data_IF_853627951037
#
_entry.id   IF_853627951037
#
_cell.length_a   1.000
_cell.length_b   1.000
_cell.length_c   1.000
_cell.angle_alpha   90.00
_cell.angle_beta   90.00
_cell.angle_gamma   90.00
#
_symmetry.space_group_name_H-M   'P 1'
#
loop_
_entity.id
_entity.type
_entity.pdbx_description
1 polymer ?
#
# COMPACT_ATOMS: atom_id res chain seq x y z
N UNK A 1 25.74 9.24 21.53
CA UNK A 1 25.38 10.30 20.59
C UNK A 1 25.74 9.36 18.96
N UNK A 2 26.55 8.97 18.34
CA UNK A 2 26.25 8.12 17.15
C UNK A 2 25.43 7.21 16.58
N UNK A 3 24.98 6.60 17.40
CA UNK A 3 24.38 5.52 16.70
C UNK A 3 22.68 5.99 16.41
N UNK A 4 22.55 6.90 17.12
CA UNK A 4 20.75 7.34 16.83
C UNK A 4 21.03 8.05 15.55
N UNK A 5 21.76 8.87 15.19
CA UNK A 5 21.99 9.71 13.51
C UNK A 5 21.85 8.15 12.96
N UNK A 6 22.58 7.40 12.66
CA UNK A 6 22.60 6.28 11.71
C UNK A 6 21.23 5.51 11.75
N UNK A 7 20.89 5.35 13.01
CA UNK A 7 19.55 5.14 13.00
C UNK A 7 18.61 5.39 11.81
N UNK A 8 18.64 6.80 12.63
CA UNK A 8 17.42 7.64 12.32
C UNK A 8 17.62 8.36 10.53
N UNK A 9 18.94 7.39 10.05
CA UNK A 9 19.52 8.25 8.66
C UNK A 9 18.75 7.17 7.65
N UNK A 10 19.47 5.59 7.90
CA UNK A 10 18.47 4.60 7.52
C UNK A 10 17.09 4.14 7.68
N UNK A 11 16.60 4.86 9.01
CA UNK A 11 14.58 4.84 8.98
C UNK A 11 14.23 5.90 7.56
N UNK A 12 15.07 7.45 7.67
CA UNK A 12 14.14 8.10 6.69
C UNK A 12 14.67 7.63 5.48
N UNK A 13 15.49 7.02 5.02
CA UNK A 13 16.28 6.48 3.95
C UNK A 13 14.63 5.39 3.40
N UNK A 14 14.72 4.37 4.18
CA UNK A 14 13.26 3.63 3.67
C UNK A 14 11.78 4.05 3.85
N UNK A 15 11.70 5.05 4.30
CA UNK A 15 10.79 6.03 4.31
C UNK A 15 10.43 6.65 2.86
N UNK A 16 11.76 7.32 2.73
CA UNK A 16 11.23 7.71 1.48
C UNK A 16 11.15 6.86 -0.01
N UNK A 17 11.85 5.61 0.07
CA UNK A 17 11.78 4.53 -0.84
C UNK A 17 10.44 3.73 -0.86
N UNK A 18 9.99 3.72 0.07
CA UNK A 18 8.33 3.02 0.46
C UNK A 18 7.73 4.09 -0.10
N UNK A 19 7.65 5.03 0.39
CA UNK A 19 7.00 6.76 -0.47
C UNK A 19 6.84 6.38 -1.66
N UNK A 20 8.18 6.20 -2.55
CA UNK A 20 8.23 6.39 -3.62
C UNK A 20 7.55 5.18 -4.77
N UNK A 21 7.36 4.10 -4.28
CA UNK A 21 6.88 2.88 -4.80
C UNK A 21 5.49 3.31 -4.75
N UNK A 22 5.12 3.64 -3.62
CA UNK A 22 3.45 3.47 -3.23
C UNK A 22 2.68 5.29 -4.43
N UNK A 23 3.40 5.71 -4.37
CA UNK A 23 3.44 6.90 -5.41
C UNK A 23 3.77 6.99 -6.76
N UNK A 24 4.12 5.46 -6.76
CA UNK A 24 4.19 4.68 -8.36
C UNK A 24 3.26 4.25 -8.57
N UNK A 25 2.98 3.50 -7.87
CA UNK A 25 1.40 2.17 -8.07
C UNK A 25 0.43 3.38 -7.73
N UNK A 26 0.13 4.65 -7.28
CA UNK A 26 -0.99 5.09 -6.68
C UNK A 26 -1.09 5.89 -8.15
N UNK A 27 -0.11 6.34 -9.07
CA UNK A 27 -0.33 7.50 -10.30
C UNK A 27 -0.83 6.29 -11.57
N UNK A 28 -0.24 5.13 -11.52
CA UNK A 28 -0.35 4.01 -12.26
C UNK A 28 -1.60 3.78 -12.40
N UNK A 29 -2.64 3.67 -11.08
CA UNK A 29 -3.60 2.94 -11.06
C UNK A 29 -4.72 3.60 -11.18
N UNK A 30 -4.74 4.91 -10.02
CA UNK A 30 -5.68 5.67 -10.19
C UNK A 30 -6.22 6.36 -11.15
N UNK A 31 -5.47 7.15 -11.62
CA UNK A 31 -5.48 7.40 -13.21
C UNK A 31 -6.02 6.77 -13.59
N UNK A 32 -5.88 5.19 -14.36
CA UNK A 32 -6.75 4.15 -14.99
C UNK A 32 -7.86 3.56 -14.33
N UNK A 33 -7.87 4.13 -13.32
CA UNK A 33 -9.78 3.84 -12.41
C UNK A 33 -10.36 4.97 -13.13
N UNK A 34 -10.07 6.18 -12.56
CA UNK A 34 -10.78 7.31 -12.78
C UNK A 34 -10.98 7.55 -14.08
N UNK A 35 -10.08 7.38 -15.58
CA UNK A 35 -10.28 7.10 -16.99
C UNK A 35 -11.71 6.09 -16.79
N UNK A 36 -11.88 5.17 -16.53
CA UNK A 36 -12.78 3.95 -16.43
C UNK A 36 -14.07 3.98 -16.15
N UNK A 37 -13.76 4.83 -15.02
CA UNK A 37 -14.87 5.03 -14.26
C UNK A 37 -15.73 6.67 -14.30
N UNK A 38 -15.58 7.13 -14.63
CA UNK A 38 -15.69 8.77 -14.37
C UNK A 38 -16.60 8.91 -15.81
N UNK A 39 -18.15 9.72 -15.35
CA UNK A 39 -19.03 9.82 -16.28
C UNK A 39 -18.52 10.46 -17.58
N UNK A 40 -19.12 11.10 -18.63
CA UNK A 40 -18.39 11.85 -19.75
C UNK A 40 -18.56 13.51 -19.35
N UNK A 41 -19.23 13.91 -18.61
CA UNK A 41 -19.15 15.51 -18.00
C UNK A 41 -17.97 15.71 -17.06
N UNK A 42 -17.28 14.41 -16.38
CA UNK A 42 -16.03 14.83 -15.47
C UNK A 42 -14.93 14.39 -16.13
N UNK A 43 -14.91 14.05 -17.42
CA UNK A 43 -13.68 13.73 -17.52
C UNK A 43 -12.79 14.99 -18.26
N UNK A 44 -13.25 15.90 -18.90
CA UNK A 44 -12.35 16.76 -18.99
C UNK A 44 -11.72 17.72 -17.58
N UNK A 45 -12.37 17.35 -16.45
CA UNK A 45 -12.32 17.43 -15.17
C UNK A 45 -10.83 16.39 -14.47
N UNK A 46 -10.64 15.41 -15.28
CA UNK A 46 -10.24 14.33 -14.77
C UNK A 46 -8.53 14.69 -14.12
N UNK A 47 -8.09 15.62 -15.00
CA UNK A 47 -6.64 16.02 -14.19
C UNK A 47 -6.46 16.83 -13.05
N UNK A 48 -7.49 17.73 -12.78
CA UNK A 48 -7.87 18.61 -12.02
C UNK A 48 -8.51 17.54 -10.71
N UNK A 49 -9.28 16.63 -10.89
CA UNK A 49 -9.67 16.16 -9.62
C UNK A 49 -8.92 14.96 -9.35
N UNK A 50 -8.15 14.63 -10.20
CA UNK A 50 -6.71 13.56 -9.56
C UNK A 50 -5.93 14.63 -8.97
N UNK A 51 -5.04 15.83 -9.38
CA UNK A 51 -4.33 16.78 -8.53
C UNK A 51 -4.93 16.99 -7.21
N UNK A 52 -6.31 17.41 -7.30
CA UNK A 52 -6.68 18.30 -6.30
C UNK A 52 -7.48 17.81 -5.39
N UNK A 53 -7.64 17.07 -4.27
CA UNK A 53 -8.23 16.25 -2.68
C UNK A 53 -9.66 17.31 -2.63
N UNK A 54 -9.33 19.04 -2.57
CA UNK A 54 -10.27 19.12 -2.24
C UNK A 54 -10.99 19.43 -3.31
N UNK A 55 -10.98 19.13 -4.73
CA UNK A 55 -12.01 19.20 -5.81
C UNK A 55 -12.60 17.63 -5.43
N UNK A 56 -11.98 16.60 -5.37
CA UNK A 56 -12.50 15.40 -5.23
C UNK A 56 -13.69 15.67 -4.12
N UNK A 57 -13.13 16.18 -2.93
CA UNK A 57 -14.06 16.17 -1.96
C UNK A 57 -15.35 17.29 -1.65
N UNK A 58 -15.27 18.28 -2.99
CA UNK A 58 -16.86 18.87 -3.11
C UNK A 58 -17.72 18.62 -4.03
N UNK A 59 -17.56 17.49 -4.55
CA UNK A 59 -18.60 16.64 -5.12
C UNK A 59 -19.75 16.13 -3.96
N UNK A 60 -20.91 16.42 -4.02
CA UNK A 60 -21.75 15.73 -3.00
C UNK A 60 -21.89 14.18 -3.38
N UNK A 61 -21.82 13.87 -1.73
CA UNK A 61 -21.71 11.98 -1.85
C UNK A 61 -23.42 11.08 -2.49
N UNK A 62 -22.78 10.26 -2.94
CA UNK A 62 -23.85 9.82 -3.61
C UNK A 62 -23.78 10.34 -5.32
N UNK A 63 -23.29 11.13 -5.72
CA UNK A 63 -22.97 11.34 -6.92
C UNK A 63 -21.89 10.50 -7.74
N UNK A 64 -22.23 9.73 -9.16
CA UNK A 64 -21.59 8.92 -9.98
C UNK A 64 -20.36 9.36 -9.75
N UNK A 65 -19.89 10.52 -9.80
CA UNK A 65 -18.76 11.28 -9.86
C UNK A 65 -17.89 11.16 -8.64
N UNK A 66 -18.37 10.85 -7.03
CA UNK A 66 -18.25 11.20 -5.78
C UNK A 66 -17.78 9.32 -5.67
N UNK A 67 -18.76 8.36 -6.34
CA UNK A 67 -18.15 6.80 -6.20
C UNK A 67 -17.62 6.62 -6.87
N UNK A 68 -17.21 6.79 -8.20
CA UNK A 68 -16.37 6.14 -8.99
C UNK A 68 -15.11 6.98 -8.38
N UNK A 69 -14.23 8.21 -7.73
CA UNK A 69 -13.33 8.38 -7.00
C UNK A 69 -13.22 7.56 -6.05
N UNK A 70 -14.02 6.90 -5.13
CA UNK A 70 -13.95 6.66 -3.66
C UNK A 70 -13.57 5.22 -4.26
N UNK A 71 -13.97 4.69 -5.30
CA UNK A 71 -13.86 3.27 -6.15
C UNK A 71 -12.86 3.22 -6.75
N UNK A 72 -12.22 4.06 -7.43
CA UNK A 72 -10.96 4.09 -7.69
C UNK A 72 -9.61 4.20 -6.62
N UNK A 73 -10.02 5.20 -5.48
CA UNK A 73 -8.94 5.17 -4.37
C UNK A 73 -8.77 4.09 -3.92
N UNK A 74 -10.31 3.10 -3.70
CA UNK A 74 -10.32 2.10 -3.00
C UNK A 74 -9.89 1.02 -3.46
N UNK A 75 -9.44 0.89 -4.73
CA UNK A 75 -8.51 -0.19 -5.57
C UNK A 75 -7.53 -0.21 -5.97
N UNK A 76 -6.92 1.40 -5.85
CA UNK A 76 -5.31 1.52 -5.57
C UNK A 76 -5.16 1.16 -4.50
N UNK A 77 -5.51 1.60 -2.98
CA UNK A 77 -5.40 1.35 -2.09
C UNK A 77 -5.40 -0.16 -1.44
N UNK A 78 -5.95 -1.17 -1.56
CA UNK A 78 -5.89 -2.29 -2.01
C UNK A 78 -4.23 -2.87 -2.70
N UNK A 79 -4.51 -2.28 -3.92
CA UNK A 79 -2.76 -2.90 -4.47
C UNK A 79 -1.26 -2.42 -3.71
N UNK A 80 -1.80 -0.86 -3.23
CA UNK A 80 -0.29 -0.70 -2.25
C UNK A 80 -0.37 -1.04 -0.81
N UNK A 81 -1.79 -2.02 -0.46
CA UNK A 81 -1.44 -2.69 0.91
C UNK A 81 -0.89 -4.12 0.59
N UNK A 82 -1.38 -4.66 -0.86
CA UNK A 82 -1.49 -5.85 -1.18
C UNK A 82 0.58 -5.88 -1.44
N UNK A 83 0.94 -5.28 -2.39
CA UNK A 83 2.48 -4.99 -2.64
C UNK A 83 3.30 -5.19 -1.32
N UNK A 84 2.87 -4.19 0.34
CA UNK A 84 3.90 -4.20 1.16
C UNK A 84 3.60 -5.75 1.68
N UNK A 85 2.25 -5.87 2.14
CA UNK A 85 1.89 -7.48 2.73
C UNK A 85 2.99 -8.30 2.29
N UNK A 86 2.93 -8.52 1.05
CA UNK A 86 3.64 -9.66 -0.20
C UNK A 86 5.33 -9.65 0.40
N UNK A 87 5.65 -8.22 0.65
CA UNK A 87 7.11 -8.29 0.90
C UNK A 87 7.54 -8.61 2.08
N UNK A 88 6.65 -8.11 3.13
CA UNK A 88 6.46 -8.16 4.58
C UNK A 88 6.27 -9.91 4.48
N UNK A 89 5.67 -10.84 4.33
CA UNK A 89 4.98 -11.76 4.13
C UNK A 89 6.56 -12.58 3.71
N UNK A 90 7.31 -12.47 2.49
CA UNK A 90 8.66 -13.01 1.75
C UNK A 90 9.71 -12.91 2.83
N UNK A 91 9.90 -11.53 3.65
CA UNK A 91 11.21 -11.35 4.46
C UNK A 91 10.40 -12.75 5.82
N UNK A 92 9.32 -12.38 6.38
CA UNK A 92 9.40 -13.52 7.36
C UNK A 92 9.42 -15.01 6.78
N UNK A 93 8.99 -15.48 5.81
CA UNK A 93 9.56 -17.05 5.40
C UNK A 93 10.95 -16.72 5.25
N UNK A 94 11.72 -15.85 4.33
CA UNK A 94 13.20 -16.10 4.40
C UNK A 94 13.69 -16.30 6.05
N UNK A 95 12.96 -15.50 6.88
CA UNK A 95 13.54 -15.59 8.46
C UNK A 95 13.19 -17.00 8.82
N UNK A 96 12.18 -17.56 8.72
CA UNK A 96 11.86 -18.62 9.63
C UNK A 96 12.80 -19.91 8.94
N UNK A 97 13.44 -20.56 9.67
CA UNK A 97 14.00 -21.62 9.71
C UNK A 97 13.33 -22.86 9.21
N UNK A 98 13.38 -23.38 8.55
CA UNK A 98 13.34 -24.71 8.11
C UNK A 98 13.78 -26.09 9.16
N UNK A 99 12.57 -25.60 10.30
CA UNK A 99 12.72 -27.02 11.30
C UNK A 99 12.33 -28.34 10.80
N UNK A 100 13.16 -29.00 10.78
CA UNK A 100 12.80 -30.81 10.79
C UNK A 100 12.50 -31.25 11.75
N UNK A 101 11.66 -31.49 12.14
CA UNK A 101 10.74 -32.24 13.22
C UNK A 101 10.71 -33.73 13.47
N UNK A 102 11.28 -34.41 12.56
CA UNK A 102 12.06 -35.64 12.63
C UNK A 102 13.45 -35.30 13.40
N UNK A 103 14.09 -34.68 13.59
CA UNK A 103 15.10 -34.65 13.79
C UNK A 103 15.28 -33.80 15.37
N UNK A 104 14.19 -33.14 15.67
CA UNK A 104 14.10 -32.09 16.73
C UNK A 104 14.01 -33.57 17.50
N UNK A 105 14.60 -33.68 18.55
CA UNK A 105 14.82 -34.16 20.14
C UNK A 105 13.32 -33.51 21.15
N UNK A 106 12.87 -34.32 21.06
CA UNK A 106 11.33 -33.90 22.23
C UNK A 106 12.47 -33.43 23.29
N UNK A 107 12.22 -32.38 24.04
CA UNK A 107 12.29 -31.94 25.31
C UNK A 107 12.23 -32.55 26.21
N UNK A 108 12.83 -33.70 27.06
CA UNK A 108 12.61 -33.96 28.33
C UNK A 108 11.82 -33.08 28.93
N UNK A 109 10.42 -32.68 28.79
CA UNK A 109 9.82 -32.32 30.01
C UNK A 109 8.78 -33.00 30.20
N UNK A 110 8.30 -33.44 31.40
CA UNK A 110 7.08 -34.64 31.53
C UNK A 110 5.69 -34.12 30.74
N UNK A 111 5.71 -34.80 30.09
CA UNK A 111 4.01 -34.42 29.26
C UNK A 111 3.08 -35.67 30.45
N UNK A 112 2.70 -34.64 31.33
CA UNK A 112 1.25 -35.23 31.79
C UNK A 112 0.12 -35.32 30.89
#
# INVERSE_FOLDING_TARGET
MPIYGLLAYNLRRAEKEGSAICGAIWTNTVLKQLEQNLPESAIPDLTLIYERLLAQLSYPVGSLTRDAIVKACGSAQIRVLASGAEFMGFIWVAMTRNLNVKNMGQTKGTVF
#
